data_IF_113886805894
#
_entry.id   IF_113886805894
#
_cell.length_a   1.000
_cell.length_b   1.000
_cell.length_c   1.000
_cell.angle_alpha   90.00
_cell.angle_beta   90.00
_cell.angle_gamma   90.00
#
_symmetry.space_group_name_H-M   'P 1'
#
loop_
_entity.id
_entity.type
_entity.pdbx_description
1 polymer ?
#
# COMPACT_ATOMS: atom_id res chain seq x y z
N UNK A 1 -19.67 -49.45 12.05
CA UNK A 1 -20.79 -48.86 11.10
C UNK A 1 -20.78 -47.14 11.45
N UNK A 2 -20.42 -46.32 10.31
CA UNK A 2 -20.36 -44.99 10.81
C UNK A 2 -21.48 -44.55 10.13
N UNK A 3 -22.11 -43.77 11.13
CA UNK A 3 -23.72 -43.03 10.69
C UNK A 3 -23.45 -42.42 9.14
N UNK A 4 -24.10 -42.84 8.06
CA UNK A 4 -24.15 -42.01 6.96
C UNK A 4 -24.92 -40.35 7.08
N UNK A 5 -25.84 -40.33 7.90
CA UNK A 5 -26.49 -39.02 7.61
C UNK A 5 -25.98 -38.11 7.65
N UNK A 6 -26.36 -37.34 6.73
CA UNK A 6 -25.47 -35.78 6.85
C UNK A 6 -25.92 -34.69 8.03
N UNK A 7 -24.82 -34.11 8.72
CA UNK A 7 -24.85 -33.61 10.31
C UNK A 7 -26.44 -32.37 9.55
N UNK A 8 -27.24 -32.29 11.00
CA UNK A 8 -28.05 -31.64 11.04
C UNK A 8 -28.01 -29.99 10.79
N UNK A 9 -28.90 -28.99 10.30
CA UNK A 9 -28.27 -27.74 9.98
C UNK A 9 -27.95 -26.78 10.76
N UNK A 10 -28.68 -27.53 12.29
CA UNK A 10 -28.67 -26.86 13.89
C UNK A 10 -27.20 -27.68 14.10
N UNK A 11 -26.57 -28.41 14.04
CA UNK A 11 -25.46 -29.20 14.47
C UNK A 11 -24.31 -28.17 15.02
N UNK A 12 -23.71 -27.34 14.22
CA UNK A 12 -22.72 -26.17 14.07
C UNK A 12 -22.90 -25.45 15.56
N UNK A 13 -23.88 -24.82 15.64
CA UNK A 13 -24.56 -23.58 16.68
C UNK A 13 -24.51 -25.01 18.05
N UNK A 14 -25.53 -25.90 18.12
CA UNK A 14 -24.97 -26.84 18.80
C UNK A 14 -24.08 -26.97 19.24
N UNK A 15 -23.12 -27.81 18.68
CA UNK A 15 -21.80 -27.66 19.09
C UNK A 15 -20.60 -26.64 19.72
N UNK A 16 -21.17 -25.48 18.67
CA UNK A 16 -20.10 -24.49 19.40
C UNK A 16 -20.92 -24.03 20.86
N UNK A 17 -22.19 -24.16 21.16
CA UNK A 17 -22.70 -23.68 22.73
C UNK A 17 -22.14 -24.81 23.43
N UNK A 18 -21.61 -25.93 22.98
CA UNK A 18 -21.06 -27.10 24.13
C UNK A 18 -19.62 -26.91 24.30
N UNK A 19 -19.40 -26.01 23.05
CA UNK A 19 -17.70 -26.30 23.41
C UNK A 19 -17.49 -24.52 22.83
N UNK A 20 -17.55 -23.51 24.36
CA UNK A 20 -17.45 -22.64 24.24
C UNK A 20 -16.04 -22.02 23.59
N UNK A 21 -14.94 -22.59 23.82
CA UNK A 21 -13.38 -22.77 23.55
C UNK A 21 -13.31 -22.55 21.82
N UNK A 22 -14.34 -23.36 21.09
CA UNK A 22 -14.02 -23.03 19.37
C UNK A 22 -15.11 -22.16 18.89
N UNK A 23 -14.32 -21.45 18.10
CA UNK A 23 -14.80 -20.49 17.07
C UNK A 23 -15.11 -21.01 15.48
N UNK A 24 -16.01 -20.38 14.99
CA UNK A 24 -16.08 -20.79 13.52
C UNK A 24 -15.20 -19.41 12.95
N UNK A 25 -13.57 -19.80 12.21
CA UNK A 25 -12.96 -18.69 11.63
C UNK A 25 -12.79 -19.22 10.06
N UNK A 26 -12.37 -18.49 9.30
CA UNK A 26 -12.30 -18.31 7.85
C UNK A 26 -11.04 -18.90 8.05
N UNK A 27 -11.00 -20.28 7.08
CA UNK A 27 -9.29 -20.14 6.70
C UNK A 27 -9.12 -19.66 5.95
N UNK A 28 -8.09 -19.50 5.71
CA UNK A 28 -6.72 -19.09 4.71
C UNK A 28 -5.85 -19.67 4.08
N UNK A 29 -6.13 -20.00 2.71
CA UNK A 29 -4.81 -21.13 2.19
C UNK A 29 -3.27 -20.90 2.31
N UNK A 30 -2.68 -21.53 2.79
CA UNK A 30 -1.36 -21.34 3.27
C UNK A 30 -0.21 -22.49 2.52
N UNK A 31 0.36 -22.36 1.33
CA UNK A 31 1.31 -23.49 1.22
C UNK A 31 1.95 -23.87 2.20
N UNK A 32 1.97 -25.65 1.94
CA UNK A 32 2.22 -26.76 3.12
C UNK A 32 3.99 -26.72 3.28
N UNK A 33 4.26 -25.88 1.73
CA UNK A 33 5.80 -25.83 1.92
C UNK A 33 6.46 -24.37 2.41
N UNK A 34 5.54 -22.94 2.95
CA UNK A 34 5.79 -22.10 3.61
C UNK A 34 5.50 -23.02 5.10
N UNK A 35 4.75 -23.82 5.33
CA UNK A 35 4.31 -24.03 6.56
C UNK A 35 5.27 -25.07 6.88
N UNK A 36 6.14 -25.32 6.49
CA UNK A 36 7.45 -26.56 6.50
C UNK A 36 8.38 -25.48 6.76
N UNK A 37 8.43 -24.31 6.03
CA UNK A 37 10.04 -24.05 5.61
C UNK A 37 10.40 -23.15 7.00
N UNK A 38 9.06 -22.61 7.64
CA UNK A 38 9.62 -21.53 8.60
C UNK A 38 9.41 -22.31 10.12
N UNK A 39 10.35 -23.22 10.44
CA UNK A 39 10.61 -23.57 11.54
C UNK A 39 11.18 -23.14 12.10
N UNK A 40 11.59 -23.36 13.75
CA UNK A 40 11.91 -22.72 14.69
C UNK A 40 13.65 -22.36 14.48
N UNK A 41 14.37 -23.86 14.07
CA UNK A 41 15.52 -24.18 14.22
C UNK A 41 16.55 -23.02 12.96
N UNK A 42 15.36 -23.15 11.77
CA UNK A 42 16.01 -22.38 10.50
C UNK A 42 15.61 -20.90 10.59
N UNK A 43 14.90 -20.30 11.44
CA UNK A 43 15.09 -18.57 11.87
C UNK A 43 15.82 -18.93 12.94
N UNK A 44 16.22 -19.41 13.86
CA UNK A 44 16.97 -19.43 15.03
C UNK A 44 18.64 -19.07 14.98
N UNK A 45 18.83 -19.68 13.17
CA UNK A 45 20.10 -20.05 12.41
C UNK A 45 20.09 -18.97 11.85
N UNK A 46 19.18 -18.68 11.14
CA UNK A 46 19.42 -17.49 10.33
C UNK A 46 19.49 -16.29 11.02
N UNK A 47 18.81 -16.28 12.31
CA UNK A 47 19.09 -14.94 13.31
C UNK A 47 20.27 -14.60 13.83
N UNK A 48 21.50 -15.61 13.55
CA UNK A 48 23.25 -15.70 14.07
C UNK A 48 23.07 -14.84 12.81
N UNK A 49 23.59 -15.03 11.83
CA UNK A 49 23.99 -13.98 10.71
C UNK A 49 23.78 -12.59 11.00
N UNK A 50 22.65 -12.52 11.58
CA UNK A 50 22.58 -10.65 12.33
C UNK A 50 23.47 -10.38 13.57
N UNK A 51 24.21 -11.66 14.24
CA UNK A 51 25.01 -11.16 15.19
C UNK A 51 26.05 -10.71 14.79
N UNK A 52 26.51 -11.04 13.70
CA UNK A 52 27.63 -10.89 12.87
C UNK A 52 28.51 -9.46 13.04
N UNK A 53 29.53 -9.02 13.81
CA UNK A 53 29.96 -7.94 14.22
C UNK A 53 29.80 -7.09 12.73
N UNK A 54 29.98 -7.12 11.48
CA UNK A 54 29.92 -6.32 10.22
C UNK A 54 28.36 -6.30 9.80
N UNK A 55 27.58 -6.96 10.27
CA UNK A 55 26.29 -6.25 10.15
C UNK A 55 25.53 -6.28 10.61
N UNK A 56 25.76 -6.46 12.25
CA UNK A 56 25.28 -5.57 13.75
C UNK A 56 25.75 -4.21 14.07
N UNK A 57 26.48 -4.33 12.66
CA UNK A 57 27.38 -3.02 12.95
C UNK A 57 27.07 -1.82 11.95
N UNK A 58 25.75 -2.16 11.24
CA UNK A 58 25.46 -1.25 10.23
C UNK A 58 24.18 -1.00 10.74
N UNK A 59 24.37 0.96 10.74
CA UNK A 59 23.19 1.88 11.36
C UNK A 59 22.06 1.60 10.53
N UNK A 60 20.82 1.77 11.51
CA UNK A 60 19.51 1.11 11.15
C UNK A 60 19.19 2.21 9.51
N UNK A 61 19.53 3.02 9.76
CA UNK A 61 19.33 4.28 8.17
C UNK A 61 20.12 3.09 6.49
N UNK A 62 20.71 2.44 6.90
CA UNK A 62 21.48 1.81 6.27
C UNK A 62 21.01 0.34 5.71
N UNK A 63 19.85 -0.33 6.30
CA UNK A 63 19.34 -1.53 6.69
C UNK A 63 17.86 -1.37 5.55
N UNK A 64 18.46 -2.53 4.38
CA UNK A 64 17.05 -1.93 3.66
C UNK A 64 16.80 -3.43 3.32
N UNK A 65 15.19 -3.56 3.27
CA UNK A 65 14.51 -4.51 2.89
C UNK A 65 13.84 -4.33 1.20
N UNK A 66 14.11 -5.04 0.15
CA UNK A 66 13.37 -5.35 -1.26
C UNK A 66 12.17 -6.44 -0.93
N UNK A 67 11.84 -6.10 -2.15
CA UNK A 67 10.52 -7.11 -2.54
C UNK A 67 9.70 -6.86 -3.45
N UNK A 68 9.55 -7.73 -4.63
CA UNK A 68 8.10 -8.06 -5.73
C UNK A 68 7.21 -7.92 -5.01
N UNK A 69 6.33 -7.38 -5.59
CA UNK A 69 4.75 -7.51 -5.57
C UNK A 69 3.85 -7.42 -6.95
N UNK A 70 3.21 -8.18 -7.26
CA UNK A 70 2.66 -8.12 -8.66
C UNK A 70 1.24 -7.80 -8.28
N UNK A 71 0.51 -6.52 -9.03
CA UNK A 71 -0.97 -6.49 -8.79
C UNK A 71 -1.74 -6.43 -10.64
N UNK A 72 -2.83 -6.77 -10.33
CA UNK A 72 -3.84 -7.11 -11.55
C UNK A 72 -4.15 -5.72 -11.72
N UNK A 73 -4.11 -5.05 -12.95
CA UNK A 73 -4.57 -3.79 -13.24
C UNK A 73 -6.02 -3.42 -12.90
N UNK A 74 -6.97 -4.68 -13.27
CA UNK A 74 -8.28 -3.98 -13.25
C UNK A 74 -9.14 -5.12 -11.90
N UNK A 75 -8.23 -5.46 -11.18
CA UNK A 75 -8.89 -6.62 -9.83
C UNK A 75 -9.04 -5.28 -8.87
N UNK A 76 -11.10 -4.83 -8.59
CA UNK A 76 -11.49 -4.50 -7.76
C UNK A 76 -11.32 -5.21 -6.62
N UNK A 77 -11.99 -5.27 -5.40
CA UNK A 77 -12.78 -5.16 -4.09
C UNK A 77 -13.88 -6.13 -4.69
N UNK A 78 -14.44 -7.80 -4.20
CA UNK A 78 -15.05 -8.09 -4.04
C UNK A 78 -15.91 -7.66 -2.09
N UNK A 79 -17.01 -6.44 -2.46
CA UNK A 79 -17.62 -6.36 -1.03
C UNK A 79 -18.83 -5.92 -0.52
N UNK A 80 -19.56 -6.30 -0.08
CA UNK A 80 -20.78 -6.35 0.40
C UNK A 80 -21.38 -5.06 -0.01
N UNK A 81 -22.80 -5.11 -1.11
CA UNK A 81 -23.08 -4.50 -1.65
C UNK A 81 -24.98 -4.21 -1.18
N UNK A 82 -25.44 -3.32 -1.19
CA UNK A 82 -26.80 -3.32 -1.11
C UNK A 82 -27.68 -3.65 -2.16
N UNK A 83 -28.14 -4.60 -2.55
CA UNK A 83 -28.96 -5.13 -3.28
C UNK A 83 -30.22 -5.11 -2.78
N UNK A 84 -31.20 -5.08 -3.66
CA UNK A 84 -32.95 -5.74 -3.59
C UNK A 84 -33.10 -6.85 -2.73
N UNK A 85 -33.69 -6.66 -1.61
CA UNK A 85 -33.97 -8.01 -0.38
C UNK A 85 -34.19 -9.06 -1.67
N UNK A 86 -35.03 -9.01 -2.64
CA UNK A 86 -35.44 -10.25 -3.69
C UNK A 86 -34.14 -10.87 -4.62
N UNK A 87 -32.71 -10.32 -4.71
CA UNK A 87 -32.01 -10.53 -5.37
C UNK A 87 -30.94 -11.38 -4.39
N UNK A 88 -30.47 -12.41 -5.10
CA UNK A 88 -30.21 -13.37 -4.67
C UNK A 88 -28.82 -13.20 -5.00
N UNK A 89 -27.60 -12.32 -5.42
CA UNK A 89 -26.59 -11.55 -6.21
C UNK A 89 -26.77 -10.50 -7.05
N UNK A 90 -25.48 -9.42 -6.33
CA UNK A 90 -25.94 -8.29 -7.29
C UNK A 90 -24.67 -8.11 -8.17
N UNK A 91 -24.77 -8.27 -9.24
CA UNK A 91 -23.49 -8.24 -9.82
C UNK A 91 -22.84 -7.05 -10.82
N UNK A 92 -21.36 -6.87 -10.39
CA UNK A 92 -20.99 -6.00 -10.41
C UNK A 92 -19.71 -6.01 -11.52
N UNK A 93 -19.87 -5.02 -12.58
CA UNK A 93 -18.99 -5.14 -13.91
C UNK A 93 -17.75 -4.50 -12.79
N UNK A 94 -16.36 -5.64 -13.55
CA UNK A 94 -15.51 -5.48 -13.19
C UNK A 94 -14.61 -4.93 -14.43
N UNK A 95 -13.61 -4.58 -14.33
CA UNK A 95 -12.34 -4.18 -15.55
C UNK A 95 -12.02 -5.51 -16.16
N UNK A 96 -11.89 -5.36 -17.49
CA UNK A 96 -11.73 -7.48 -17.73
C UNK A 96 -10.27 -7.25 -18.27
N UNK A 97 -9.39 -6.53 -17.75
CA UNK A 97 -7.96 -6.37 -17.92
C UNK A 97 -7.79 -7.21 -16.86
N UNK A 98 -7.02 -8.16 -16.99
CA UNK A 98 -6.00 -8.83 -16.58
C UNK A 98 -4.61 -8.81 -16.40
N UNK A 99 -4.22 -8.15 -16.96
CA UNK A 99 -2.67 -7.33 -17.40
C UNK A 99 -1.81 -7.36 -15.68
N UNK A 100 -0.73 -7.96 -15.94
CA UNK A 100 -0.20 -8.26 -14.87
C UNK A 100 1.17 -6.99 -14.87
N UNK A 101 0.99 -6.36 -13.28
CA UNK A 101 1.96 -5.07 -13.22
C UNK A 101 3.03 -5.60 -12.07
N UNK A 102 4.16 -5.82 -12.23
CA UNK A 102 5.22 -5.79 -11.23
C UNK A 102 5.98 -4.82 -10.82
N UNK A 103 5.86 -4.81 -9.42
CA UNK A 103 6.49 -3.80 -8.52
C UNK A 103 8.04 -3.82 -7.69
N UNK A 104 8.96 -2.91 -7.78
CA UNK A 104 9.98 -3.51 -6.63
C UNK A 104 9.86 -2.33 -5.78
N UNK A 105 9.64 -2.45 -5.09
CA UNK A 105 9.69 -1.78 -3.35
C UNK A 105 10.55 -1.76 -2.70
N UNK A 106 11.46 -0.73 -1.96
CA UNK A 106 12.28 -1.02 -1.14
C UNK A 106 12.55 0.12 -0.17
N UNK A 107 12.55 -0.37 1.33
CA UNK A 107 12.12 -0.16 2.45
C UNK A 107 13.37 0.18 3.28
N UNK A 108 13.56 1.08 4.23
CA UNK A 108 14.42 1.20 5.09
C UNK A 108 14.32 1.05 6.65
N UNK A 109 14.87 0.79 7.52
CA UNK A 109 14.76 0.03 8.60
C UNK A 109 14.14 1.44 9.64
N UNK A 110 14.58 3.01 8.89
CA UNK A 110 13.85 4.03 9.75
C UNK A 110 13.01 4.45 9.16
N UNK A 111 11.88 4.07 8.32
CA UNK A 111 10.40 4.28 8.12
C UNK A 111 10.83 5.15 6.55
N UNK A 112 11.99 4.84 5.51
CA UNK A 112 11.74 5.34 4.52
C UNK A 112 11.77 4.44 3.51
N UNK A 113 10.74 4.76 2.20
CA UNK A 113 10.88 4.16 0.93
C UNK A 113 11.57 4.64 0.31
N UNK A 114 12.34 4.15 -0.68
CA UNK A 114 13.02 4.21 -2.08
C UNK A 114 11.70 4.83 -2.94
N UNK A 115 12.58 5.05 -4.27
CA UNK A 115 11.36 5.28 -5.38
C UNK A 115 11.32 3.88 -5.89
N UNK A 116 10.08 3.31 -6.34
CA UNK A 116 9.52 2.05 -6.79
C UNK A 116 10.41 2.37 -8.15
N UNK A 117 10.33 0.93 -8.76
CA UNK A 117 10.39 0.57 -10.71
C UNK A 117 8.96 -0.74 -10.60
N UNK A 118 8.66 -0.07 -11.64
CA UNK A 118 7.39 -0.17 -12.49
C UNK A 118 7.81 -1.38 -13.51
N UNK A 119 7.57 -2.22 -13.49
CA UNK A 119 7.09 -3.26 -14.47
C UNK A 119 6.28 -3.60 -15.34
N UNK A 120 5.93 -3.20 -16.11
CA UNK A 120 4.87 -3.29 -17.41
C UNK A 120 5.21 -4.52 -18.26
N UNK A 121 4.07 -5.70 -18.33
CA UNK A 121 4.06 -6.36 -19.64
C UNK A 121 4.28 -5.46 -21.09
N UNK A 122 5.01 -5.97 -22.16
CA UNK A 122 5.16 -5.37 -23.18
C UNK A 122 6.55 -5.32 -23.30
N UNK A 123 7.00 -4.95 -24.74
CA UNK A 123 8.48 -4.92 -25.44
C UNK A 123 9.12 -3.17 -25.26
N UNK A 124 7.89 -2.72 -24.99
CA UNK A 124 9.14 -1.07 -24.74
C UNK A 124 7.99 -0.51 -23.97
N UNK A 125 8.66 0.84 -23.15
CA UNK A 125 7.74 1.79 -22.43
C UNK A 125 6.72 2.26 -23.01
N UNK A 126 5.28 2.77 -23.01
CA UNK A 126 4.85 3.43 -24.33
C UNK A 126 4.42 4.96 -23.33
N UNK A 127 4.46 5.86 -24.13
CA UNK A 127 3.71 6.79 -23.48
C UNK A 127 2.93 7.84 -22.85
N UNK A 128 1.75 7.36 -23.66
CA UNK A 128 0.23 6.93 -23.44
C UNK A 128 0.03 6.28 -22.14
N UNK A 129 0.81 5.61 -21.56
CA UNK A 129 0.77 5.06 -20.28
C UNK A 129 0.93 5.86 -19.07
N UNK A 130 0.89 6.69 -19.30
CA UNK A 130 1.03 7.89 -18.20
C UNK A 130 0.27 8.80 -18.08
N UNK A 131 0.58 9.59 -16.95
CA UNK A 131 -0.94 10.99 -17.36
C UNK A 131 0.40 11.70 -18.04
N UNK A 132 -0.64 13.35 -18.41
CA UNK A 132 0.30 14.54 -18.48
C UNK A 132 1.31 15.33 -17.65
N UNK A 133 0.55 14.99 -16.16
CA UNK A 133 1.29 15.26 -14.92
C UNK A 133 2.08 14.44 -14.67
N UNK A 134 3.36 14.34 -14.68
CA UNK A 134 4.25 13.43 -14.00
C UNK A 134 4.99 13.89 -12.89
N UNK A 135 4.53 15.42 -12.25
CA UNK A 135 4.68 15.80 -11.10
C UNK A 135 5.05 14.58 -10.01
N UNK A 136 4.13 14.07 -9.66
CA UNK A 136 3.64 12.79 -8.57
C UNK A 136 4.33 11.50 -8.48
N UNK A 137 5.09 11.65 -10.00
CA UNK A 137 6.00 10.37 -10.07
C UNK A 137 7.62 10.66 -10.32
N UNK A 138 8.23 11.63 -9.49
CA UNK A 138 9.61 12.53 -10.03
C UNK A 138 10.71 10.96 -9.20
N UNK A 139 11.88 10.69 -9.44
CA UNK A 139 12.36 9.65 -9.54
C UNK A 139 12.17 8.17 -9.53
N UNK A 140 10.88 7.78 -9.88
CA UNK A 140 9.83 6.76 -10.26
C UNK A 140 11.06 6.06 -11.75
N UNK A 141 11.38 4.87 -11.32
CA UNK A 141 11.76 4.14 -12.83
C UNK A 141 10.91 2.94 -13.32
N UNK A 142 10.64 3.26 -14.84
CA UNK A 142 9.39 2.10 -15.04
C UNK A 142 10.82 1.46 -16.47
N UNK A 143 10.29 0.36 -16.58
CA UNK A 143 10.53 -1.04 -17.55
C UNK A 143 9.04 -1.59 -18.27
N UNK A 144 9.57 -2.28 -19.25
CA UNK A 144 8.71 -3.29 -19.79
C UNK A 144 9.72 -4.67 -19.97
N UNK A 145 9.03 -5.43 -19.95
CA UNK A 145 9.33 -7.14 -20.20
C UNK A 145 8.64 -8.06 -20.65
N UNK A 146 8.45 -9.01 -21.85
CA UNK A 146 7.50 -9.67 -21.93
C UNK A 146 6.92 -10.17 -21.62
N UNK A 147 7.10 -10.95 -20.25
CA UNK A 147 6.23 -11.57 -19.31
C UNK A 147 5.98 -10.50 -18.20
N UNK A 148 6.42 -9.55 -17.96
CA UNK A 148 6.10 -8.42 -17.31
C UNK A 148 6.37 -8.78 -15.72
N UNK A 149 7.79 -9.74 -15.95
CA UNK A 149 8.21 -10.06 -14.49
C UNK A 149 9.67 -9.60 -14.80
N UNK A 150 10.38 -9.55 -13.29
CA UNK A 150 11.43 -9.03 -13.54
C UNK A 150 12.29 -10.27 -13.76
N UNK A 151 13.61 -9.89 -14.77
CA UNK A 151 14.64 -10.67 -15.10
C UNK A 151 15.76 -10.59 -14.42
N UNK A 152 16.57 -11.21 -14.86
CA UNK A 152 18.19 -11.00 -14.10
C UNK A 152 18.82 -9.92 -14.12
N UNK A 153 18.38 -9.29 -15.48
CA UNK A 153 19.27 -8.03 -16.20
C UNK A 153 18.62 -7.01 -15.13
N UNK A 154 17.36 -7.17 -15.30
CA UNK A 154 16.46 -5.77 -14.51
C UNK A 154 16.77 -6.39 -13.15
N UNK A 155 17.05 -6.92 -12.21
CA UNK A 155 17.60 -6.78 -11.05
C UNK A 155 18.63 -6.56 -10.25
N UNK A 156 20.15 -6.48 -11.57
CA UNK A 156 21.00 -5.81 -11.71
C UNK A 156 20.98 -4.36 -11.64
N UNK A 157 20.31 -4.38 -13.08
CA UNK A 157 19.69 -3.29 -13.44
C UNK A 157 18.97 -1.39 -12.22
N UNK A 158 18.35 -2.57 -11.50
CA UNK A 158 17.30 -1.45 -10.63
C UNK A 158 18.59 -1.54 -9.14
N UNK A 159 19.61 -2.33 -8.96
CA UNK A 159 21.12 -2.24 -7.82
C UNK A 159 21.58 -1.04 -8.38
N UNK A 160 22.01 -0.44 -9.96
CA UNK A 160 22.40 0.14 -10.20
C UNK A 160 22.34 1.57 -10.63
N UNK A 161 20.62 1.86 -11.23
CA UNK A 161 19.84 2.96 -11.09
C UNK A 161 19.02 3.09 -10.09
N UNK A 162 18.69 2.60 -9.55
CA UNK A 162 17.99 3.18 -8.38
C UNK A 162 18.20 2.89 -6.80
N UNK A 163 18.66 1.68 -6.49
CA UNK A 163 19.13 1.10 -5.19
C UNK A 163 20.64 2.03 -4.78
N UNK A 164 21.57 1.79 -5.42
CA UNK A 164 22.92 1.94 -4.97
C UNK A 164 23.19 4.15 -5.23
N UNK A 165 21.96 4.61 -6.47
CA UNK A 165 22.44 6.06 -6.33
C UNK A 165 21.01 6.69 -5.30
N UNK A 166 20.21 6.11 -4.77
CA UNK A 166 19.51 6.67 -3.31
C UNK A 166 19.78 6.45 -1.97
N UNK A 167 20.88 5.26 -1.89
CA UNK A 167 21.14 4.96 -0.68
C UNK A 167 22.84 5.14 -0.15
N UNK A 168 23.16 5.94 -1.25
CA UNK A 168 25.08 6.34 -0.87
C UNK A 168 24.43 6.98 0.17
N UNK A 169 25.26 7.33 1.37
CA UNK A 169 25.45 7.98 2.03
C UNK A 169 25.90 9.67 2.00
N UNK A 170 25.08 10.57 2.22
CA UNK A 170 25.71 12.01 1.44
C UNK A 170 27.13 12.61 2.19
N UNK A 171 27.16 11.87 3.43
CA UNK A 171 28.18 12.48 4.74
C UNK A 171 29.44 11.63 4.70
N UNK A 172 29.92 10.55 3.60
CA UNK A 172 30.44 9.75 3.62
C UNK A 172 31.95 10.75 2.73
N UNK A 173 32.65 11.85 3.53
CA UNK A 173 34.27 11.99 2.97
C UNK A 173 34.71 11.05 3.36
N UNK A 174 34.85 10.13 3.46
CA UNK A 174 35.95 8.76 3.82
C UNK A 174 35.43 7.81 3.94
N UNK A 175 35.28 6.74 2.52
CA UNK A 175 34.86 5.44 2.83
C UNK A 175 33.04 5.30 2.93
N UNK A 176 32.89 4.28 2.50
CA UNK A 176 31.79 3.81 1.94
C UNK A 176 30.89 3.12 2.79
N UNK A 177 30.43 4.09 3.82
CA UNK A 177 29.30 3.32 4.93
C UNK A 177 28.62 1.78 4.14
N UNK A 178 29.14 0.90 5.04
CA UNK A 178 28.13 -0.40 4.98
C UNK A 178 26.85 -0.32 4.86
N UNK A 179 25.92 -1.06 3.98
CA UNK A 179 24.54 -1.11 3.51
C UNK A 179 24.17 -2.23 3.77
N UNK A 180 22.73 -2.94 4.49
CA UNK A 180 22.44 -4.06 4.71
C UNK A 180 21.34 -4.08 3.66
N UNK A 181 21.64 -5.32 2.81
CA UNK A 181 19.77 -5.56 2.01
C UNK A 181 19.69 -6.47 2.08
N UNK A 182 18.19 -7.10 2.47
CA UNK A 182 17.37 -7.90 2.92
C UNK A 182 16.58 -8.38 1.94
N UNK A 183 17.25 -9.49 1.41
CA UNK A 183 16.06 -9.86 -0.02
C UNK A 183 15.66 -11.62 0.16
N UNK A 184 14.43 -11.99 -0.23
CA UNK A 184 14.23 -12.92 -0.86
C UNK A 184 15.23 -14.05 -1.33
N UNK A 185 15.03 -15.17 -1.61
CA UNK A 185 15.94 -16.23 -2.40
C UNK A 185 15.63 -16.86 -3.72
N UNK A 186 14.87 -15.10 -4.41
CA UNK A 186 14.55 -15.64 -5.39
C UNK A 186 15.60 -15.26 -6.49
N UNK A 187 15.71 -16.55 -7.80
CA UNK A 187 16.98 -16.31 -8.92
C UNK A 187 17.64 -15.54 -9.54
N UNK A 188 16.85 -14.35 -9.35
CA UNK A 188 17.06 -12.98 -10.43
C UNK A 188 18.13 -12.30 -8.94
N UNK A 189 18.10 -12.44 -8.10
CA UNK A 189 18.71 -11.95 -7.06
C UNK A 189 20.11 -12.63 -6.27
N UNK A 190 20.12 -13.95 -7.03
CA UNK A 190 21.45 -14.54 -6.55
C UNK A 190 22.33 -14.93 -7.90
N UNK A 191 21.86 -14.07 -8.64
CA UNK A 191 23.35 -14.34 -9.84
C UNK A 191 24.59 -13.61 -9.63
N UNK A 192 25.30 -14.13 -9.96
CA UNK A 192 26.96 -13.55 -9.85
C UNK A 192 27.05 -12.23 -9.42
N UNK A 193 26.43 -11.69 -10.97
CA UNK A 193 26.19 -10.26 -11.65
C UNK A 193 25.96 -9.61 -10.39
N UNK A 194 24.42 -10.00 -9.60
CA UNK A 194 23.74 -9.21 -8.71
C UNK A 194 24.85 -9.06 -7.37
N UNK A 195 25.31 -10.02 -7.22
CA UNK A 195 26.20 -10.19 -5.77
C UNK A 195 27.25 -9.87 -6.09
N UNK A 196 28.24 -9.75 -7.35
CA UNK A 196 29.30 -8.61 -7.15
C UNK A 196 29.17 -6.82 -7.10
N UNK A 197 28.02 -7.08 -7.84
CA UNK A 197 27.55 -5.18 -7.50
C UNK A 197 27.04 -4.86 -6.66
N UNK A 198 26.30 -5.80 -5.95
CA UNK A 198 26.52 -5.36 -4.03
C UNK A 198 27.93 -5.33 -3.60
N UNK A 199 28.84 -6.50 -3.89
CA UNK A 199 30.24 -6.34 -2.82
C UNK A 199 30.99 -4.89 -3.12
N UNK A 200 31.26 -4.84 -4.29
CA UNK A 200 31.77 -4.02 -4.75
C UNK A 200 30.93 -2.19 -4.69
N UNK A 201 29.96 -2.51 -4.24
CA UNK A 201 29.13 -1.40 -3.37
C UNK A 201 29.00 -1.27 -2.21
N UNK A 202 29.68 -1.83 -1.31
CA UNK A 202 29.78 -2.46 -0.05
C UNK A 202 28.66 -2.55 0.37
N UNK A 203 27.74 -3.36 -0.30
CA UNK A 203 26.22 -3.85 0.13
C UNK A 203 26.21 -4.77 0.79
N UNK A 204 26.13 -5.64 1.66
CA UNK A 204 25.71 -6.71 2.98
C UNK A 204 24.36 -7.23 2.06
N UNK A 205 24.19 -8.52 1.80
CA UNK A 205 23.33 -9.01 1.11
C UNK A 205 23.47 -10.20 1.31
N UNK A 206 22.16 -9.91 2.23
CA UNK A 206 21.60 -10.84 3.41
C UNK A 206 19.90 -11.35 2.78
N UNK A 207 20.12 -13.06 2.54
CA UNK A 207 19.09 -13.85 1.90
C UNK A 207 18.42 -14.42 3.27
N UNK A 208 16.52 -14.66 2.83
CA UNK A 208 16.10 -14.71 3.81
C UNK A 208 15.75 -16.21 3.37
N UNK A 209 15.85 -17.61 4.77
CA UNK A 209 15.39 -18.30 4.07
C UNK A 209 14.51 -19.21 3.45
N UNK A 210 14.50 -20.00 2.80
CA UNK A 210 13.24 -20.66 1.48
C UNK A 210 11.70 -20.47 2.18
N UNK A 211 11.18 -19.87 1.98
CA UNK A 211 9.38 -20.34 2.29
C UNK A 211 9.21 -19.39 3.76
N UNK A 212 10.61 -18.50 3.82
CA UNK A 212 10.06 -17.82 5.23
C UNK A 212 9.45 -16.64 4.71
N UNK A 213 9.30 -15.73 3.72
CA UNK A 213 8.85 -14.68 3.60
C UNK A 213 7.68 -14.11 4.41
N UNK A 214 7.06 -15.31 4.52
CA UNK A 214 5.23 -14.91 4.96
C UNK A 214 5.97 -14.58 6.79
N UNK A 215 7.06 -14.16 7.38
CA UNK A 215 7.40 -14.36 8.61
C UNK A 215 8.27 -13.31 8.56
N UNK A 216 9.46 -13.25 7.75
CA UNK A 216 10.60 -12.58 8.11
C UNK A 216 10.63 -11.50 7.14
N UNK A 217 9.99 -11.20 6.30
CA UNK A 217 9.64 -10.71 4.78
C UNK A 217 9.00 -9.13 5.48
N UNK A 218 9.73 -7.96 5.93
CA UNK A 218 8.91 -6.56 6.20
C UNK A 218 8.03 -5.88 5.12
N UNK A 219 8.34 -6.39 3.73
CA UNK A 219 7.52 -5.59 2.89
C UNK A 219 5.91 -6.15 3.07
N UNK A 220 6.17 -7.91 2.83
CA UNK A 220 4.78 -8.73 2.58
C UNK A 220 4.05 -8.86 4.34
N UNK A 221 4.76 -8.21 5.41
CA UNK A 221 4.21 -8.25 6.70
C UNK A 221 3.64 -7.06 7.35
N UNK A 222 3.74 -5.58 6.51
CA UNK A 222 3.13 -4.65 6.78
C UNK A 222 2.95 -3.44 5.38
N UNK A 223 3.30 -4.19 4.12
CA UNK A 223 3.26 -3.02 3.60
C UNK A 223 2.28 -3.31 2.42
N UNK A 224 2.95 -4.51 1.37
CA UNK A 224 1.83 -4.85 0.35
C UNK A 224 -0.14 -5.37 0.66
N UNK A 225 -0.01 -6.15 2.09
CA UNK A 225 -1.70 -5.88 2.04
C UNK A 225 -2.28 -4.69 2.32
N UNK A 226 -1.76 -3.82 2.78
CA UNK A 226 -2.98 -2.31 2.84
C UNK A 226 -2.26 -1.59 1.75
N UNK A 227 -1.31 -1.47 0.61
CA UNK A 227 -1.05 -0.79 -0.38
C UNK A 227 -2.41 -1.77 -1.51
N UNK A 228 -2.14 -3.13 -1.78
CA UNK A 228 -3.48 -3.82 -1.99
C UNK A 228 -4.91 -3.56 -2.04
N UNK A 229 -4.69 -2.80 -0.87
CA UNK A 229 -6.14 -3.04 0.07
C UNK A 229 -6.75 -1.51 -0.61
N UNK A 230 -5.24 -0.50 -0.06
CA UNK A 230 -6.02 1.04 -0.92
C UNK A 230 -6.07 1.07 -2.59
N UNK A 231 -5.42 0.00 -3.32
CA UNK A 231 -5.33 0.09 -4.44
C UNK A 231 -6.84 -0.53 -5.28
N UNK A 232 -6.75 -1.22 -4.40
CA UNK A 232 -8.59 -2.15 -5.04
C UNK A 232 -9.76 -0.82 -4.27
N UNK A 233 -9.52 -0.14 -3.28
CA UNK A 233 -10.62 1.27 -3.17
C UNK A 233 -10.49 1.86 -4.15
N UNK A 234 -9.32 2.41 -4.25
CA UNK A 234 -9.42 3.17 -6.04
C UNK A 234 -9.49 2.65 -7.07
N UNK A 235 -9.58 1.62 -7.33
CA UNK A 235 -10.49 0.87 -8.54
C UNK A 235 -11.83 0.66 -8.33
N UNK A 236 -12.59 0.60 -7.40
CA UNK A 236 -13.83 1.25 -6.51
C UNK A 236 -13.92 1.98 -7.13
N UNK A 237 -13.39 3.19 -7.23
CA UNK A 237 -14.16 4.85 -7.55
C UNK A 237 -14.09 5.07 -8.75
N UNK A 238 -12.62 4.39 -9.58
CA UNK A 238 -13.25 4.55 -10.67
C UNK A 238 -14.17 3.82 -11.44
N UNK A 239 -14.76 2.61 -10.97
CA UNK A 239 -15.39 1.69 -11.48
C UNK A 239 -16.72 2.30 -11.30
N UNK A 240 -17.16 2.88 -9.83
CA UNK A 240 -18.05 3.60 -10.08
C UNK A 240 -18.78 4.40 -10.44
N UNK A 241 -18.31 5.50 -11.65
CA UNK A 241 -18.53 6.58 -12.28
C UNK A 241 -18.18 6.42 -13.76
N UNK A 242 -17.52 4.98 -13.95
CA UNK A 242 -17.37 4.89 -15.26
C UNK A 242 -17.50 3.16 -16.12
N UNK A 243 -19.11 3.52 -16.62
CA UNK A 243 -19.62 2.03 -17.45
C UNK A 243 -18.82 1.37 -18.35
N UNK A 244 -17.60 1.81 -19.07
CA UNK A 244 -16.84 0.68 -19.95
C UNK A 244 -15.58 1.81 -19.96
N UNK A 245 -14.99 2.41 -19.01
CA UNK A 245 -13.55 2.43 -18.81
C UNK A 245 -12.49 1.15 -18.38
N UNK A 246 -12.52 0.37 -19.61
CA UNK A 246 -11.26 -0.69 -19.37
C UNK A 246 -9.70 0.22 -18.57
N UNK A 247 -9.65 -0.01 -17.27
CA UNK A 247 -8.77 0.05 -16.15
C UNK A 247 -7.38 0.00 -17.28
N UNK A 248 -6.85 0.67 -17.76
CA UNK A 248 -5.43 0.80 -18.51
C UNK A 248 -4.57 1.07 -17.94
N UNK A 249 -3.23 0.62 -18.33
CA UNK A 249 -1.75 0.97 -17.65
C UNK A 249 -1.55 2.44 -17.48
N UNK A 250 -2.44 3.49 -18.11
CA UNK A 250 -2.11 5.19 -16.88
C UNK A 250 -3.45 5.19 -16.23
N UNK A 251 -4.28 4.55 -15.66
CA UNK A 251 -5.39 4.25 -14.66
C UNK A 251 -4.23 4.09 -13.49
N UNK A 252 -3.82 2.84 -13.85
CA UNK A 252 -2.70 1.96 -12.75
C UNK A 252 -1.97 2.59 -12.36
N UNK A 253 -1.12 3.53 -12.84
CA UNK A 253 -0.15 4.52 -12.21
C UNK A 253 -0.42 5.70 -11.18
N UNK A 254 -1.88 6.24 -11.49
CA UNK A 254 -2.17 6.94 -10.54
C UNK A 254 -2.79 6.35 -9.50
N UNK A 255 -3.69 5.11 -9.45
CA UNK A 255 -4.39 4.30 -8.22
C UNK A 255 -2.93 3.64 -7.61
N UNK A 256 -2.00 3.07 -8.25
CA UNK A 256 -0.83 2.87 -7.80
C UNK A 256 -0.51 4.30 -6.50
N UNK A 257 0.40 5.13 -7.29
CA UNK A 257 0.79 6.44 -6.56
C UNK A 257 -0.12 6.83 -5.02
N UNK A 258 -1.48 6.61 -5.17
CA UNK A 258 -2.49 7.18 -3.92
C UNK A 258 -2.37 6.01 -3.27
N UNK A 259 -2.45 4.98 -3.81
CA UNK A 259 -2.38 3.54 -3.02
C UNK A 259 -1.11 3.15 -2.08
N UNK A 260 -0.33 3.68 -2.87
CA UNK A 260 1.39 3.91 -1.94
C UNK A 260 1.93 4.67 -1.02
N UNK A 261 0.95 5.94 -1.28
CA UNK A 261 0.79 6.67 -0.32
C UNK A 261 0.33 6.55 0.94
N UNK A 262 -0.90 5.95 0.52
CA UNK A 262 -2.13 5.48 1.83
C UNK A 262 -1.12 4.46 2.49
N UNK A 263 -0.03 3.13 2.20
CA UNK A 263 0.10 1.80 2.72
C UNK A 263 1.37 1.90 3.39
N UNK A 264 2.28 2.64 2.54
CA UNK A 264 3.67 3.11 2.54
C UNK A 264 3.82 3.94 3.63
N UNK A 265 3.13 4.69 4.48
CA UNK A 265 3.65 5.40 5.81
C UNK A 265 4.52 4.55 6.64
N UNK A 266 5.51 5.53 7.24
CA UNK A 266 6.37 5.24 7.79
C UNK A 266 6.47 4.38 9.30
N UNK A 267 4.88 4.80 9.59
CA UNK A 267 4.63 3.32 11.00
C UNK A 267 4.35 2.09 10.48
N UNK A 268 3.98 1.87 9.27
CA UNK A 268 3.51 0.60 8.40
C UNK A 268 5.20 0.36 8.44
N UNK A 269 6.02 1.11 7.47
CA UNK A 269 7.61 0.58 7.78
C UNK A 269 8.19 -0.16 8.67
N UNK A 270 7.91 0.55 10.23
CA UNK A 270 8.70 0.51 11.26
C UNK A 270 8.35 -0.67 11.58
N UNK A 271 6.89 -0.76 11.30
CA UNK A 271 5.80 -1.88 11.89
C UNK A 271 6.42 -3.45 11.25
N UNK A 272 6.37 -3.23 9.95
CA UNK A 272 6.95 -4.70 9.12
C UNK A 272 8.35 -5.01 10.35
N UNK A 273 9.28 -4.46 10.00
CA UNK A 273 10.54 -4.27 10.63
C UNK A 273 10.78 -4.78 11.99
N UNK A 274 9.98 -4.33 13.11
CA UNK A 274 9.51 -4.91 14.35
C UNK A 274 8.91 -6.07 14.13
N UNK A 275 8.10 -6.43 13.25
CA UNK A 275 7.37 -7.60 13.18
C UNK A 275 8.06 -8.76 13.03
N UNK A 276 8.61 -8.07 12.10
CA UNK A 276 9.60 -9.48 11.91
C UNK A 276 10.85 -9.76 12.23
N UNK A 277 11.05 -8.78 13.60
CA UNK A 277 12.24 -8.74 14.34
C UNK A 277 13.71 -8.76 13.79
N UNK A 278 13.12 -7.98 12.44
CA UNK A 278 15.15 -7.63 11.63
C UNK A 278 15.58 -6.38 12.45
N UNK A 279 14.62 -5.26 12.65
CA UNK A 279 14.90 -4.08 13.61
C UNK A 279 13.62 -3.47 14.71
N UNK A 280 14.05 -3.20 15.34
CA UNK A 280 15.19 -3.61 16.42
C UNK A 280 14.88 -5.36 16.47
N UNK A 281 16.43 -5.96 16.30
CA UNK A 281 17.00 -7.36 16.31
C UNK A 281 16.09 -8.34 17.41
N UNK A 282 15.13 -8.77 17.12
CA UNK A 282 14.70 -9.48 17.90
C UNK A 282 14.14 -10.98 17.48
N UNK A 283 14.97 -12.03 17.75
CA UNK A 283 14.47 -13.37 17.41
C UNK A 283 13.00 -13.65 17.60
N UNK A 284 12.57 -13.21 19.11
CA UNK A 284 11.53 -13.82 20.13
C UNK A 284 10.45 -13.47 18.95
N UNK A 285 10.29 -11.86 17.85
CA UNK A 285 9.16 -11.83 17.55
C UNK A 285 8.68 -12.56 16.25
N UNK A 286 9.35 -13.16 15.44
CA UNK A 286 9.04 -13.90 14.45
C UNK A 286 8.61 -15.24 14.72
N UNK A 287 9.27 -15.83 15.77
CA UNK A 287 9.12 -17.12 16.64
C UNK A 287 7.70 -17.07 16.91
N UNK A 288 6.84 -15.96 17.86
CA UNK A 288 5.72 -15.59 18.06
C UNK A 288 4.47 -15.56 17.05
N UNK A 289 4.76 -15.53 15.71
CA UNK A 289 3.76 -15.33 14.53
C UNK A 289 2.85 -16.14 14.88
N UNK A 290 1.86 -15.77 14.84
CA UNK A 290 0.62 -16.85 14.38
C UNK A 290 0.99 -17.77 13.49
N UNK A 291 1.43 -17.50 12.51
CA UNK A 291 1.80 -18.10 10.54
C UNK A 291 3.06 -18.78 11.16
N UNK A 292 3.81 -19.13 12.22
CA UNK A 292 4.38 -20.25 12.43
C UNK A 292 3.34 -21.40 13.30
N UNK A 293 3.90 -22.66 12.78
CA UNK A 293 3.06 -23.90 13.05
C UNK A 293 3.84 -23.70 14.77
N UNK A 294 2.41 -24.30 16.01
CA UNK A 294 2.16 -24.61 16.62
C UNK A 294 3.39 -25.65 16.69
N UNK A 295 4.61 -25.91 18.06
CA UNK A 295 5.26 -26.74 17.79
C UNK A 295 4.49 -28.04 18.55
N UNK A 296 4.45 -29.13 17.74
CA UNK A 296 3.36 -30.19 18.79
C UNK A 296 3.77 -30.70 19.96
N UNK A 297 3.04 -30.03 21.15
CA UNK A 297 3.33 -30.07 22.32
C UNK A 297 3.66 -31.66 22.72
N UNK A 298 4.79 -32.17 22.95
CA UNK A 298 5.02 -33.54 23.57
C UNK A 298 4.29 -33.53 25.17
N UNK A 299 3.37 -34.60 25.28
CA UNK A 299 2.43 -34.72 26.38
C UNK A 299 3.32 -34.49 27.63
N UNK A 300 3.28 -32.91 28.36
CA UNK A 300 3.02 -32.62 29.77
C UNK A 300 3.28 -31.41 29.73
N UNK A 301 2.01 -30.45 30.17
CA UNK A 301 1.50 -29.72 30.96
C UNK A 301 0.90 -28.66 31.34
N UNK A 302 -0.45 -29.38 32.21
CA UNK A 302 -1.27 -28.52 32.93
C UNK A 302 -0.82 -27.46 33.49
N UNK A 303 -1.98 -26.25 33.44
CA UNK A 303 -2.56 -25.30 34.03
C UNK A 303 -1.74 -23.90 34.20
N UNK A 304 -2.68 -22.93 33.51
CA UNK A 304 -2.69 -21.26 34.77
C UNK A 304 -4.12 -21.24 34.17
N UNK A 305 -5.34 -20.71 35.12
CA UNK A 305 -6.54 -21.02 34.73
C UNK A 305 -5.96 -19.08 34.94
N UNK A 306 -6.49 -17.74 34.36
CA UNK A 306 -6.66 -16.69 34.49
C UNK A 306 -7.74 -16.13 34.50
N UNK A 307 -8.82 -15.38 35.15
CA UNK A 307 -10.30 -14.87 35.37
C UNK A 307 -10.16 -13.55 34.59
N UNK A 308 -10.54 -13.06 33.56
CA UNK A 308 -11.23 -11.58 33.20
C UNK A 308 -12.69 -11.12 33.74
N UNK A 309 -12.85 -10.88 34.16
CA UNK A 309 -14.50 -9.94 34.59
C UNK A 309 -14.76 -9.53 33.01
N UNK A 310 -16.02 -9.81 32.83
CA UNK A 310 -16.95 -8.41 32.44
C UNK A 310 -17.06 -7.27 32.92
N UNK A 311 -17.06 -6.46 32.13
CA UNK A 311 -17.64 -5.27 32.31
C UNK A 311 -18.88 -5.01 31.63
N UNK A 312 -19.96 -5.27 31.95
CA UNK A 312 -21.35 -4.50 31.66
C UNK A 312 -21.22 -3.45 30.91
N UNK A 313 -21.66 -3.29 29.74
CA UNK A 313 -21.94 -1.80 29.15
C UNK A 313 -23.39 -1.36 29.27
N UNK A 314 -23.83 -0.24 30.46
CA UNK A 314 -25.08 0.02 30.61
C UNK A 314 -25.56 0.84 29.47
N UNK A 315 -26.86 0.43 29.19
CA UNK A 315 -27.42 1.40 28.14
C UNK A 315 -28.37 2.50 28.91
N UNK A 316 -27.83 3.44 27.87
CA UNK A 316 -28.78 5.04 28.02
C UNK A 316 -29.77 5.12 27.47
N UNK A 317 -30.85 5.06 28.51
CA UNK A 317 -32.20 5.33 28.14
C UNK A 317 -31.92 7.09 27.67
N UNK A 318 -32.62 6.97 26.39
CA UNK A 318 -32.71 8.20 25.50
C UNK A 318 -34.01 9.17 26.54
N UNK A 319 -33.99 9.82 27.05
CA UNK A 319 -35.09 10.24 27.18
C UNK A 319 -35.72 11.47 26.20
N UNK A 320 -36.85 11.03 25.82
CA UNK A 320 -37.48 11.87 24.61
C UNK A 320 -37.32 13.15 25.01
N UNK A 321 -36.55 14.05 24.26
CA UNK A 321 -37.04 15.50 23.99
C UNK A 321 -38.14 15.70 23.15
N UNK A 322 -39.22 16.59 23.51
CA UNK A 322 -40.32 16.93 22.91
C UNK A 322 -40.03 17.51 21.91
N UNK A 323 -39.27 18.17 21.39
CA UNK A 323 -38.95 18.46 20.11
C UNK A 323 -37.96 17.98 19.18
N UNK A 324 -38.83 17.43 17.98
CA UNK A 324 -38.33 16.96 17.33
C UNK A 324 -37.37 17.61 16.08
N UNK A 325 -36.14 17.47 15.93
CA UNK A 325 -35.74 18.78 15.16
C UNK A 325 -34.58 17.47 14.43
N UNK A 326 -34.91 18.15 13.01
CA UNK A 326 -34.34 17.41 11.64
C UNK A 326 -33.05 18.12 11.81
N UNK A 327 -32.23 17.30 11.25
CA UNK A 327 -30.87 17.37 10.39
C UNK A 327 -30.95 18.76 9.84
N UNK A 328 -30.07 20.29 9.55
CA UNK A 328 -30.62 20.81 8.63
C UNK A 328 -29.84 20.82 7.51
N UNK A 329 -30.54 20.70 6.56
CA UNK A 329 -29.64 20.62 5.43
C UNK A 329 -29.69 22.02 4.38
N UNK A 330 -30.05 22.56 4.62
CA UNK A 330 -29.90 24.49 3.97
C UNK A 330 -29.27 25.53 4.65
N UNK A 331 -29.02 26.55 4.06
CA UNK A 331 -28.77 27.37 5.00
C UNK A 331 -29.93 28.07 5.78
N UNK A 332 -30.93 28.09 5.19
CA UNK A 332 -32.21 28.50 6.17
C UNK A 332 -32.36 28.06 7.08
N UNK A 333 -32.48 26.66 6.99
CA UNK A 333 -32.64 25.59 8.60
C UNK A 333 -31.31 25.90 9.60
N UNK A 334 -30.67 26.08 9.29
CA UNK A 334 -28.93 26.31 9.81
C UNK A 334 -29.82 27.62 10.53
N UNK A 335 -29.74 28.92 9.87
CA UNK A 335 -30.57 30.38 10.15
C UNK A 335 -31.45 30.25 11.45
N UNK A 336 -32.72 29.10 11.52
CA UNK A 336 -33.59 29.03 12.21
C UNK A 336 -33.23 28.04 13.43
N UNK A 337 -32.13 27.02 13.00
CA UNK A 337 -31.39 26.43 14.80
C UNK A 337 -30.82 27.38 15.12
N UNK A 338 -30.27 28.07 14.60
CA UNK A 338 -29.24 29.19 15.12
C UNK A 338 -29.87 30.10 15.87
N UNK A 339 -31.06 30.57 15.58
CA UNK A 339 -32.33 31.37 16.15
C UNK A 339 -32.68 30.84 17.41
N UNK A 340 -32.81 29.83 17.55
CA UNK A 340 -33.82 28.83 18.87
C UNK A 340 -32.61 28.60 19.53
N UNK A 341 -31.28 28.49 18.81
CA UNK A 341 -30.58 28.56 19.95
C UNK A 341 -30.02 29.88 21.13
N UNK A 342 -30.03 30.58 20.24
CA UNK A 342 -30.33 32.28 21.05
C UNK A 342 -31.12 32.73 22.03
N UNK A 343 -32.81 32.16 21.51
CA UNK A 343 -34.08 32.18 22.28
C UNK A 343 -33.71 30.87 23.75
N UNK A 344 -33.54 30.06 23.82
CA UNK A 344 -33.22 28.93 25.08
C UNK A 344 -32.44 29.72 25.99
N UNK A 345 -33.24 29.73 26.86
CA UNK A 345 -33.08 29.78 28.53
C UNK A 345 -32.03 28.81 28.73
N UNK A 346 -30.62 28.40 28.92
CA UNK A 346 -30.02 27.87 29.53
C UNK A 346 -30.33 26.39 29.80
N UNK A 347 -31.02 25.56 29.16
CA UNK A 347 -31.19 24.41 28.98
C UNK A 347 -29.93 23.84 28.50
N UNK A 348 -28.96 23.29 29.31
CA UNK A 348 -27.24 22.49 28.80
C UNK A 348 -27.18 21.13 28.16
N UNK A 349 -28.80 20.85 27.83
CA UNK A 349 -29.10 19.03 27.20
C UNK A 349 -29.47 19.47 26.32
N UNK A 350 -30.69 20.46 25.91
CA UNK A 350 -31.08 21.05 24.43
C UNK A 350 -30.16 21.95 23.26
N UNK A 351 -29.42 22.63 24.33
CA UNK A 351 -28.36 22.87 23.20
C UNK A 351 -26.90 22.37 23.46
N UNK A 352 -26.85 20.88 23.83
CA UNK A 352 -25.88 20.26 23.18
C UNK A 352 -26.33 19.46 21.97
N UNK A 353 -27.85 19.31 22.14
CA UNK A 353 -28.75 18.80 20.99
C UNK A 353 -28.36 18.98 19.98
N UNK A 354 -28.78 20.63 20.18
CA UNK A 354 -28.82 21.86 18.94
C UNK A 354 -27.56 21.80 18.68
N UNK A 355 -26.44 21.28 19.17
CA UNK A 355 -24.97 21.71 18.38
C UNK A 355 -24.41 20.32 17.57
N UNK A 356 -25.11 19.05 17.99
CA UNK A 356 -24.71 18.15 17.97
C UNK A 356 -25.48 17.73 16.18
N UNK A 357 -26.75 18.13 15.98
CA UNK A 357 -27.36 18.39 14.85
C UNK A 357 -26.35 19.68 13.82
N UNK A 358 -26.24 20.94 14.34
CA UNK A 358 -25.67 21.40 13.62
C UNK A 358 -24.26 20.96 12.97
N UNK A 359 -23.30 20.52 14.20
CA UNK A 359 -22.08 19.37 13.39
C UNK A 359 -22.46 18.58 12.74
N UNK A 360 -23.45 17.71 12.42
CA UNK A 360 -23.93 16.78 11.87
C UNK A 360 -24.11 17.26 10.40
N UNK A 361 -25.18 18.45 10.36
CA UNK A 361 -25.53 18.73 8.96
C UNK A 361 -24.29 19.46 8.52
N UNK A 362 -23.27 20.24 9.30
CA UNK A 362 -21.68 20.24 8.18
C UNK A 362 -21.18 19.43 7.44
N UNK A 363 -20.82 17.87 8.96
CA UNK A 363 -20.28 16.80 8.50
C UNK A 363 -20.81 16.57 7.04
N UNK A 364 -22.08 16.58 6.83
CA UNK A 364 -22.97 15.89 5.50
C UNK A 364 -22.48 16.84 4.59
N UNK A 365 -22.41 18.32 4.86
CA UNK A 365 -22.20 19.19 3.98
C UNK A 365 -20.76 18.91 3.31
N UNK A 366 -20.21 18.69 4.07
CA UNK A 366 -18.75 18.58 3.99
C UNK A 366 -18.25 17.48 2.95
N UNK A 367 -18.60 16.32 3.28
CA UNK A 367 -19.14 14.81 3.11
C UNK A 367 -19.66 15.08 1.07
N UNK A 368 -20.42 15.54 0.78
CA UNK A 368 -20.68 16.29 -0.10
C UNK A 368 -20.34 16.92 -0.71
N UNK A 369 -19.82 18.19 -0.33
CA UNK A 369 -18.37 18.57 -1.24
C UNK A 369 -17.03 17.97 -2.02
N UNK A 370 -16.63 17.34 -0.87
CA UNK A 370 -16.15 16.47 -1.34
C UNK A 370 -15.63 15.62 -2.44
N UNK A 371 -17.50 14.38 -1.78
CA UNK A 371 -17.34 13.29 -2.81
C UNK A 371 -17.93 14.66 -4.56
N UNK A 372 -18.59 15.75 -4.47
CA UNK A 372 -18.88 16.52 -5.48
C UNK A 372 -17.53 16.91 -6.14
N UNK A 373 -16.26 17.06 -5.06
CA UNK A 373 -14.58 17.89 -5.87
C UNK A 373 -14.34 16.24 -6.43
N UNK A 374 -14.21 15.00 -6.14
CA UNK A 374 -13.70 13.87 -6.48
C UNK A 374 -14.37 13.57 -8.15
N UNK A 375 -15.52 13.49 -7.79
CA UNK A 375 -16.60 13.12 -9.06
C UNK A 375 -16.23 14.82 -10.53
N UNK A 376 -15.71 15.55 -9.77
CA UNK A 376 -15.26 16.45 -10.82
C UNK A 376 -13.96 16.42 -11.38
N UNK A 377 -12.88 15.88 -10.78
CA UNK A 377 -11.90 15.06 -11.01
C UNK A 377 -11.58 14.24 -11.48
N UNK A 378 -12.62 13.31 -11.88
CA UNK A 378 -13.03 11.79 -12.29
C UNK A 378 -12.96 12.27 -13.30
N UNK A 379 -14.27 13.13 -13.88
CA UNK A 379 -14.63 13.30 -15.12
C UNK A 379 -13.54 14.27 -15.53
N UNK A 380 -12.58 14.98 -15.44
CA UNK A 380 -11.58 15.65 -15.93
C UNK A 380 -10.69 14.94 -16.32
N UNK A 381 -10.48 13.50 -15.82
CA UNK A 381 -9.63 12.34 -16.03
C UNK A 381 -10.28 11.20 -16.90
N UNK A 382 -11.24 11.42 -16.96
CA UNK A 382 -12.22 11.05 -17.87
C UNK A 382 -12.11 11.60 -19.60
N UNK A 383 -12.07 13.02 -19.42
CA UNK A 383 -12.22 13.82 -20.49
C UNK A 383 -10.73 13.54 -21.19
N UNK A 384 -9.91 13.30 -20.42
CA UNK A 384 -8.32 13.43 -20.93
C UNK A 384 -7.82 11.80 -21.21
N UNK A 385 -8.41 11.33 -20.73
CA UNK A 385 -8.47 9.81 -20.81
C UNK A 385 -9.23 8.76 -22.26
N UNK A 386 -10.15 10.18 -22.56
CA UNK A 386 -11.00 9.54 -23.84
C UNK A 386 -10.23 9.63 -25.27
N UNK A 387 -9.50 10.68 -25.25
CA UNK A 387 -8.98 11.30 -26.23
C UNK A 387 -7.60 10.04 -27.01
N UNK A 388 -7.88 9.58 -28.25
CA UNK A 388 -7.41 8.69 -28.46
C UNK A 388 -5.72 9.28 -29.07
N UNK A 389 -4.87 8.71 -28.25
CA UNK A 389 -3.26 9.29 -28.23
C UNK A 389 -2.79 8.22 -29.15
N UNK A 390 -1.81 9.10 -29.79
CA UNK A 390 -0.69 7.99 -30.70
C UNK A 390 0.05 7.51 -29.88
N UNK A 391 0.45 5.78 -30.21
CA UNK A 391 0.97 5.11 -30.07
C UNK A 391 2.63 5.36 -30.37
N UNK A 392 3.59 6.10 -28.95
CA UNK A 392 4.88 6.51 -29.84
C UNK A 392 5.91 5.81 -28.62
N UNK A 393 6.75 4.51 -28.81
CA UNK A 393 7.29 3.96 -27.50
C UNK A 393 8.76 5.37 -26.96
N UNK A 394 8.92 4.93 -25.87
CA UNK A 394 9.90 5.56 -25.49
C UNK A 394 11.19 5.49 -25.26
N UNK A 395 11.86 6.83 -25.87
CA UNK A 395 13.32 6.19 -26.52
C UNK A 395 13.84 6.26 -25.13
N UNK A 396 15.11 5.10 -24.70
CA UNK A 396 15.20 5.07 -23.80
C UNK A 396 17.18 5.51 -24.45
N UNK A 397 17.63 5.88 -23.31
CA UNK A 397 19.36 5.74 -23.67
C UNK A 397 19.58 4.52 -23.89
N UNK A 398 20.90 4.32 -24.53
CA UNK A 398 21.26 2.87 -25.05
C UNK A 398 21.57 2.14 -24.18
N UNK A 399 22.57 2.76 -23.25
CA UNK A 399 22.97 2.16 -21.64
C UNK A 399 21.71 1.92 -20.39
N UNK A 400 20.88 1.98 -20.50
CA UNK A 400 19.92 1.60 -19.91
C UNK A 400 18.30 1.11 -20.57
N UNK A 401 17.92 0.52 -20.06
CA UNK A 401 16.58 -0.41 -20.26
C UNK A 401 15.40 0.38 -18.99
N UNK A 402 15.68 1.29 -18.41
CA UNK A 402 14.63 1.98 -17.72
C UNK A 402 14.46 2.96 -18.21
N UNK A 403 13.22 3.66 -18.26
CA UNK A 403 12.79 5.04 -18.62
C UNK A 403 12.31 5.51 -17.24
N UNK A 404 12.91 6.72 -17.25
CA UNK A 404 12.43 8.09 -16.18
C UNK A 404 11.63 8.84 -16.57
N UNK A 405 10.96 9.66 -15.89
CA UNK A 405 10.26 10.99 -15.81
C UNK A 405 10.39 11.83 -17.02
N UNK A 406 12.05 11.62 -17.28
CA UNK A 406 12.30 13.06 -18.65
C UNK A 406 12.38 12.22 -19.84
N UNK A 407 12.73 10.97 -19.96
CA UNK A 407 12.49 10.22 -21.12
C UNK A 407 11.12 10.42 -21.42
N UNK A 408 10.20 9.82 -21.02
CA UNK A 408 8.55 9.80 -20.93
C UNK A 408 7.81 11.44 -20.79
N UNK A 409 8.54 12.41 -20.54
CA UNK A 409 8.50 13.58 -20.86
C UNK A 409 8.77 14.45 -22.24
N UNK A 410 9.48 13.90 -22.72
CA UNK A 410 10.43 13.80 -24.08
C UNK A 410 9.61 13.18 -25.38
N UNK A 411 9.17 12.11 -24.93
CA UNK A 411 8.11 11.56 -25.21
C UNK A 411 6.91 11.75 -26.11
N UNK A 412 6.74 12.77 -24.93
CA UNK A 412 5.43 13.22 -24.51
C UNK A 412 5.03 14.74 -25.79
N UNK A 413 6.42 15.06 -25.44
CA UNK A 413 6.60 16.30 -26.43
C UNK A 413 6.71 16.09 -27.88
N UNK A 414 7.45 15.13 -28.37
CA UNK A 414 7.76 14.48 -29.58
C UNK A 414 6.15 13.91 -30.21
N UNK A 415 5.17 13.51 -29.13
CA UNK A 415 3.94 13.10 -29.95
C UNK A 415 3.12 14.17 -30.02
N UNK A 416 3.17 15.33 -29.29
CA UNK A 416 2.39 16.44 -29.41
C UNK A 416 1.62 16.81 -28.34
N UNK A 417 1.51 15.95 -27.27
CA UNK A 417 0.71 15.97 -26.48
C UNK A 417 0.52 17.04 -25.07
N UNK A 418 2.02 17.77 -25.31
CA UNK A 418 2.65 18.70 -24.01
C UNK A 418 3.47 19.30 -24.92
N UNK A 419 3.47 20.93 -25.09
CA UNK A 419 3.85 21.97 -25.25
C UNK A 419 5.58 21.75 -24.57
N UNK A 420 6.39 22.07 -25.17
CA UNK A 420 8.32 22.21 -25.07
C UNK A 420 8.08 23.23 -23.92
N UNK A 421 8.41 23.20 -22.53
CA UNK A 421 8.59 24.36 -21.78
C UNK A 421 9.75 24.41 -21.45
N UNK A 422 10.53 24.77 -22.90
CA UNK A 422 11.82 25.39 -22.90
C UNK A 422 11.87 26.70 -21.91
N UNK A 423 13.25 26.26 -20.45
CA UNK A 423 13.67 26.97 -20.17
C UNK A 423 14.23 28.43 -20.34
N UNK A 424 13.06 29.37 -20.60
CA UNK A 424 13.84 31.12 -20.90
C UNK A 424 13.99 31.71 -19.34
N UNK A 425 15.45 31.42 -19.09
CA UNK A 425 15.81 31.95 -17.99
C UNK A 425 16.91 33.08 -19.07
N UNK A 426 16.31 34.08 -19.41
CA UNK A 426 16.63 35.33 -19.88
C UNK A 426 17.05 36.20 -18.48
N UNK A 427 18.24 36.18 -17.64
CA UNK A 427 18.73 36.84 -17.04
C UNK A 427 18.83 37.99 -18.03
N UNK A 428 17.68 39.22 -16.73
CA UNK A 428 17.39 40.31 -17.60
C UNK A 428 18.52 40.93 -16.11
N UNK A 429 19.80 41.56 -16.14
CA UNK A 429 20.18 42.90 -15.18
C UNK A 429 19.41 43.54 -15.59
N UNK A 430 18.75 43.52 -14.09
CA UNK A 430 18.09 45.30 -13.76
C UNK A 430 19.58 45.99 -13.15
N UNK A 431 20.28 46.71 -13.72
CA UNK A 431 21.16 47.57 -13.29
C UNK A 431 20.29 48.12 -12.50
N UNK A 432 19.94 48.14 -11.30
CA UNK A 432 19.25 49.85 -10.36
C UNK A 432 20.16 50.32 -10.06
N UNK A 433 20.17 51.49 -10.88
CA UNK A 433 21.01 52.60 -10.53
C UNK A 433 20.82 53.77 -9.01
N UNK A 434 21.25 53.98 -8.26
CA UNK A 434 20.95 54.12 -6.76
C UNK A 434 21.18 55.75 -7.33
N UNK A 435 20.31 56.47 -7.36
CA UNK A 435 20.50 58.21 -7.82
C UNK A 435 20.00 58.94 -6.16
N UNK A 436 21.37 59.41 -5.51
CA UNK A 436 20.85 60.26 -4.37
C UNK A 436 20.25 61.39 -4.52
N UNK A 437 18.82 61.40 -3.74
CA UNK A 437 18.56 62.80 -2.89
C UNK A 437 18.01 62.77 -1.87
#
# INVERSE_FOLDING_TARGET
MGDTDPLGKQWIQGFKRRNPSIKVQRSRPIDSRRINGACTEVIRDWFKLLAIPEIKGIKPANRYNMDETGILEGQGSNGLVLGMAETTSVRKKQPGSRAWVSIIECISAIGHALNPLIIYKGKTVQQQWFPLDLGPYEGWQFTATENGWTTDDTAVEWLQKVFIPQTIPQTASQGKEARLLVVDGHGSHTTTEFMWTCYINNVYLLFLPPHTSHVLQPLDQSIFGPVKAAYRKELGYLSQWNDSTIVGKRNFIGCYQKARLAGLTMDNIKSGWKYTGLWPVSMAKPLMSPLMLPSTPGPSDQACKGQSGSKEAEGWASASSAVAWSTPRKMKDLAGQLKLFTELDNDASTQRLLFMKVKKGFSEQAYKLATAQHKLELLQAKVTSTAVRKRTAVQLDPNTKFANIKDIQKAQVEAGEKEDITDGSSESDCQESVALE
#
